data_IF_688444333339
#
_entry.id   IF_688444333339
#
_cell.length_a   1.000
_cell.length_b   1.000
_cell.length_c   1.000
_cell.angle_alpha   90.00
_cell.angle_beta   90.00
_cell.angle_gamma   90.00
#
_symmetry.space_group_name_H-M   'P 1'
#
loop_
_entity.id
_entity.type
_entity.pdbx_description
1 polymer ?
#
# COMPACT_ATOMS: atom_id res chain seq x y z
N UNK A 1 2.19 0.35 -21.44
CA UNK A 1 2.45 -0.83 -22.80
C UNK A 1 3.14 -1.93 -22.29
N UNK A 2 3.72 -1.95 -21.03
CA UNK A 2 4.52 -3.41 -20.24
C UNK A 2 3.74 -4.36 -19.76
N UNK A 3 2.36 -3.61 -19.36
CA UNK A 3 1.59 -4.58 -18.64
C UNK A 3 0.88 -5.58 -19.41
N UNK A 4 0.48 -5.27 -21.32
CA UNK A 4 0.07 -5.87 -21.86
C UNK A 4 0.91 -7.54 -22.25
N UNK A 5 2.07 -6.57 -22.26
CA UNK A 5 2.86 -7.75 -22.97
C UNK A 5 3.30 -9.15 -21.79
N UNK A 6 3.14 -8.60 -20.69
CA UNK A 6 2.68 -9.75 -19.58
C UNK A 6 1.58 -10.48 -19.87
N UNK A 7 0.48 -9.99 -20.33
CA UNK A 7 -0.79 -10.51 -20.75
C UNK A 7 -1.98 -9.60 -19.83
N UNK A 8 -1.54 -8.64 -19.31
CA UNK A 8 -2.81 -8.14 -18.39
C UNK A 8 -3.36 -7.57 -19.38
N UNK A 9 -5.17 -7.32 -19.04
CA UNK A 9 -5.71 -6.52 -19.97
C UNK A 9 -5.80 -5.26 -18.67
N UNK A 10 -5.49 -4.22 -20.02
CA UNK A 10 -6.89 -2.60 -19.68
C UNK A 10 -7.20 -2.05 -20.18
N UNK A 11 -8.52 -1.76 -19.81
CA UNK A 11 -9.55 -1.27 -20.66
C UNK A 11 -9.58 0.14 -19.54
N UNK A 12 -10.18 1.50 -20.21
CA UNK A 12 -10.79 2.58 -19.96
C UNK A 12 -11.43 3.44 -20.56
N UNK A 13 -12.53 4.00 -20.34
CA UNK A 13 -13.13 4.91 -20.81
C UNK A 13 -12.80 6.00 -21.66
N UNK A 14 -12.04 7.02 -20.51
CA UNK A 14 -11.30 7.76 -20.87
C UNK A 14 -9.87 8.14 -20.59
N UNK A 15 -8.96 8.50 -21.12
CA UNK A 15 -7.54 9.06 -20.72
C UNK A 15 -7.29 10.53 -21.22
N UNK A 16 -6.43 11.51 -19.87
CA UNK A 16 -6.24 12.32 -20.18
C UNK A 16 -5.01 12.58 -19.94
N UNK A 17 -4.27 14.00 -20.06
CA UNK A 17 -3.07 14.16 -19.57
C UNK A 17 -3.34 15.75 -19.68
N UNK A 18 -3.07 16.48 -18.25
CA UNK A 18 -3.30 17.50 -17.76
C UNK A 18 -2.44 18.27 -16.82
N UNK A 19 -2.60 19.84 -16.83
CA UNK A 19 -1.25 20.27 -15.82
C UNK A 19 -0.39 20.80 -16.60
N UNK A 20 0.05 20.53 -17.75
CA UNK A 20 0.92 20.62 -18.73
C UNK A 20 1.11 22.46 -18.66
N UNK A 21 2.48 23.15 -18.40
CA UNK A 21 3.65 22.69 -18.36
C UNK A 21 4.40 22.11 -17.31
N UNK A 22 3.52 22.67 -15.99
CA UNK A 22 4.24 22.40 -14.52
C UNK A 22 3.92 21.34 -13.96
N UNK A 23 3.05 20.16 -14.70
CA UNK A 23 2.60 19.34 -14.04
C UNK A 23 2.12 18.33 -15.46
N UNK A 24 2.29 16.58 -15.20
CA UNK A 24 1.58 15.81 -16.29
C UNK A 24 1.17 14.43 -15.20
N UNK A 25 -0.67 15.28 -15.21
CA UNK A 25 -1.33 14.55 -14.68
C UNK A 25 -2.04 13.55 -14.95
N UNK A 26 -1.55 12.31 -14.99
CA UNK A 26 -2.11 11.14 -15.84
C UNK A 26 -3.73 10.88 -15.41
N UNK A 27 -4.69 11.00 -15.89
CA UNK A 27 -6.28 10.41 -15.66
C UNK A 27 -6.75 9.96 -16.12
N UNK A 28 -7.00 9.06 -15.78
CA UNK A 28 -7.82 7.61 -16.17
C UNK A 28 -9.42 7.49 -15.65
N UNK A 29 -10.12 6.99 -16.58
CA UNK A 29 -11.87 7.11 -16.58
C UNK A 29 -12.39 5.56 -16.52
N UNK A 30 -12.93 5.02 -15.70
CA UNK A 30 -13.23 3.89 -15.98
C UNK A 30 -12.29 2.86 -15.81
N UNK A 31 -11.21 2.68 -14.90
CA UNK A 31 -10.21 2.00 -15.11
C UNK A 31 -10.54 0.65 -15.08
N UNK A 32 -9.80 -0.47 -15.68
CA UNK A 32 -10.52 -1.96 -15.10
C UNK A 32 -8.85 -2.48 -15.61
N UNK A 33 -8.55 -3.11 -14.67
CA UNK A 33 -7.45 -3.62 -14.81
C UNK A 33 -7.47 -5.18 -14.76
N UNK A 34 -7.18 -6.41 -15.52
CA UNK A 34 -7.24 -7.66 -15.18
C UNK A 34 -5.76 -8.24 -15.57
N UNK A 35 -5.31 -9.06 -14.63
CA UNK A 35 -4.71 -10.45 -14.51
C UNK A 35 -5.23 -11.47 -15.00
N UNK A 36 -5.14 -12.45 -16.43
CA UNK A 36 -5.66 -13.21 -16.77
C UNK A 36 -4.94 -14.69 -15.74
N UNK A 37 -4.22 -14.59 -15.81
CA UNK A 37 -2.91 -15.90 -15.04
C UNK A 37 -3.41 -15.58 -13.56
N UNK A 38 -3.98 -14.67 -12.75
CA UNK A 38 -3.62 -14.88 -11.37
C UNK A 38 -5.74 -14.81 -11.25
N UNK A 39 -6.50 -14.00 -12.05
CA UNK A 39 -7.96 -13.65 -11.96
C UNK A 39 -7.88 -12.54 -11.86
N UNK A 40 -7.35 -12.02 -10.77
CA UNK A 40 -7.29 -10.86 -10.28
C UNK A 40 -7.51 -9.46 -10.67
N UNK A 41 -8.84 -8.99 -10.45
CA UNK A 41 -9.53 -7.50 -11.23
C UNK A 41 -9.22 -6.30 -10.64
N UNK A 42 -9.11 -5.06 -10.96
CA UNK A 42 -9.43 -4.21 -10.17
C UNK A 42 -10.17 -2.82 -10.66
N UNK A 43 -11.15 -2.70 -10.59
CA UNK A 43 -11.96 -1.59 -10.74
C UNK A 43 -11.83 -0.11 -10.16
N UNK A 44 -12.13 0.94 -10.59
CA UNK A 44 -11.59 2.37 -10.05
C UNK A 44 -12.52 3.08 -11.63
N UNK A 45 -13.49 3.99 -11.07
CA UNK A 45 -14.14 5.15 -11.72
C UNK A 45 -13.23 6.43 -12.23
N UNK A 46 -12.69 6.52 -11.49
CA UNK A 46 -11.22 7.37 -12.11
C UNK A 46 -9.91 6.98 -10.95
N UNK A 47 -8.82 7.18 -11.75
CA UNK A 47 -7.33 7.04 -11.01
C UNK A 47 -6.59 8.03 -11.74
N UNK A 48 -5.94 8.61 -10.50
CA UNK A 48 -4.73 9.75 -11.35
C UNK A 48 -3.43 9.04 -11.05
N UNK A 49 -2.77 9.56 -11.22
CA UNK A 49 -0.86 9.46 -11.57
C UNK A 49 -0.68 11.11 -11.59
N UNK A 50 0.02 11.45 -10.47
CA UNK A 50 0.30 12.84 -10.57
C UNK A 50 2.19 12.91 -10.75
N UNK A 51 2.61 14.04 -11.48
CA UNK A 51 3.92 13.75 -11.86
C UNK A 51 4.35 15.49 -11.63
N UNK A 52 5.37 16.38 -10.74
CA UNK A 52 5.80 17.49 -11.24
C UNK A 52 6.96 17.55 -12.71
N UNK A 53 6.74 18.27 -13.22
CA UNK A 53 7.67 18.07 -14.57
C UNK A 53 9.37 18.81 -13.82
N UNK A 54 9.22 19.19 -13.18
CA UNK A 54 10.53 19.84 -12.02
C UNK A 54 11.28 18.75 -11.08
N UNK A 55 10.43 17.74 -11.25
CA UNK A 55 10.67 16.89 -9.86
C UNK A 55 9.90 15.15 -10.92
N UNK A 56 10.27 14.38 -12.14
CA UNK A 56 9.82 13.59 -12.83
C UNK A 56 10.52 12.52 -11.83
N UNK A 57 10.95 12.26 -10.77
CA UNK A 57 11.28 11.35 -10.31
C UNK A 57 10.41 11.36 -9.17
N UNK A 58 9.13 12.19 -8.78
CA UNK A 58 8.49 11.92 -7.94
C UNK A 58 6.98 11.52 -8.18
N UNK A 59 6.42 10.85 -8.02
CA UNK A 59 4.91 10.44 -8.34
C UNK A 59 4.33 9.87 -7.19
N UNK A 60 2.94 10.56 -7.69
CA UNK A 60 1.82 10.06 -6.28
C UNK A 60 0.81 9.81 -7.31
N UNK A 61 0.47 8.80 -6.78
CA UNK A 61 -0.96 7.79 -7.17
C UNK A 61 -2.22 8.30 -6.23
N UNK A 62 -3.09 8.67 -6.88
CA UNK A 62 -4.72 9.02 -5.87
C UNK A 62 -5.97 8.31 -6.45
N UNK A 63 -6.05 7.04 -5.38
CA UNK A 63 -7.53 6.61 -5.50
C UNK A 63 -8.79 7.10 -5.52
N UNK A 64 -9.78 6.50 -6.14
CA UNK A 64 -11.19 6.91 -6.01
C UNK A 64 -11.45 6.61 -4.52
N UNK A 65 -12.59 7.48 -3.98
CA UNK A 65 -13.16 6.94 -3.08
C UNK A 65 -14.14 5.61 -2.59
N UNK A 66 -14.36 5.20 -4.16
CA UNK A 66 -15.44 3.88 -4.18
C UNK A 66 -14.07 3.51 -5.86
N UNK A 67 -13.76 1.57 -4.95
CA UNK A 67 -13.25 0.80 -5.98
C UNK A 67 -13.45 -0.82 -5.70
N UNK A 68 -13.39 -1.76 -6.47
CA UNK A 68 -13.75 -2.73 -6.13
C UNK A 68 -12.36 -3.81 -6.91
N UNK A 69 -12.28 -4.59 -5.75
CA UNK A 69 -10.83 -5.61 -5.81
C UNK A 69 -11.32 -7.08 -6.35
N UNK A 70 -11.42 -7.61 -7.78
CA UNK A 70 -12.16 -8.76 -7.62
C UNK A 70 -10.96 -9.78 -7.89
N UNK A 71 -11.06 -11.22 -6.85
CA UNK A 71 -10.38 -12.32 -6.64
C UNK A 71 -10.87 -12.93 -7.00
N UNK A 72 -10.18 -14.54 -7.60
CA UNK A 72 -10.63 -15.50 -7.89
C UNK A 72 -12.35 -16.06 -7.35
N UNK A 73 -12.23 -15.85 -6.26
CA UNK A 73 -13.13 -16.57 -5.55
C UNK A 73 -14.10 -15.19 -4.22
N UNK A 74 -13.81 -14.35 -4.32
CA UNK A 74 -14.54 -13.63 -3.84
C UNK A 74 -14.37 -11.65 -4.63
N UNK A 75 -14.95 -10.91 -4.25
CA UNK A 75 -15.26 -9.09 -4.79
C UNK A 75 -14.91 -8.52 -3.14
N UNK A 76 -14.11 -7.96 -3.21
CA UNK A 76 -13.88 -6.89 -2.12
C UNK A 76 -14.23 -5.49 -2.54
N UNK A 77 -15.45 -4.80 -2.17
CA UNK A 77 -15.66 -3.34 -2.21
C UNK A 77 -14.48 -2.77 -1.02
N UNK A 78 -13.87 -1.72 -1.73
CA UNK A 78 -12.80 -0.86 -0.86
C UNK A 78 -13.04 0.62 -1.02
N UNK A 79 -14.21 1.22 0.25
CA UNK A 79 -14.28 2.38 -0.23
C UNK A 79 -13.49 3.19 1.36
N UNK A 80 -13.10 4.58 1.05
CA UNK A 80 -12.24 5.49 1.52
C UNK A 80 -12.81 6.91 1.72
N UNK A 81 -12.48 7.70 2.41
CA UNK A 81 -12.71 8.96 2.49
C UNK A 81 -11.46 9.81 1.52
N UNK A 82 -10.36 9.07 1.54
CA UNK A 82 -8.93 9.69 0.90
C UNK A 82 -7.91 8.00 0.79
N UNK A 83 -7.87 8.10 -0.15
CA UNK A 83 -5.97 6.83 -0.56
C UNK A 83 -5.54 7.98 -1.49
N UNK A 84 -3.96 7.58 -0.89
CA UNK A 84 -2.48 8.46 -2.09
C UNK A 84 -1.99 7.43 -1.31
N UNK A 85 -0.42 6.71 -2.71
CA UNK A 85 0.52 6.62 -2.65
C UNK A 85 1.58 7.64 -3.37
N UNK A 86 3.18 8.02 -2.52
CA UNK A 86 3.75 8.64 -3.46
C UNK A 86 4.81 7.99 -3.32
N UNK A 87 5.61 8.03 -4.25
CA UNK A 87 6.66 7.28 -4.51
C UNK A 87 8.21 8.06 -4.67
N UNK A 88 9.22 8.27 -4.56
CA UNK A 88 10.58 9.05 -4.96
C UNK A 88 11.45 7.93 -5.10
N UNK A 89 12.49 8.11 -6.28
CA UNK A 89 13.40 7.63 -7.07
C UNK A 89 14.88 8.20 -7.02
N UNK A 90 15.50 7.74 -6.68
CA UNK A 90 16.76 8.31 -6.77
C UNK A 90 16.99 8.72 -8.02
N UNK A 91 17.30 10.19 -8.57
CA UNK A 91 17.43 10.76 -9.91
C UNK A 91 18.46 10.08 -10.19
N UNK A 92 18.88 8.89 -11.18
CA UNK A 92 19.30 8.32 -11.62
C UNK A 92 18.80 7.61 -12.80
N UNK A 93 19.73 6.60 -13.03
CA UNK A 93 19.07 5.42 -14.68
C UNK A 93 18.36 4.34 -13.74
N UNK A 94 18.87 3.71 -12.84
CA UNK A 94 18.53 2.93 -11.90
C UNK A 94 17.24 3.16 -11.51
N UNK A 95 16.96 4.26 -11.01
CA UNK A 95 15.46 4.43 -10.41
C UNK A 95 15.01 4.12 -8.89
N UNK A 96 16.44 3.56 -8.14
CA UNK A 96 15.98 2.73 -7.42
C UNK A 96 14.95 4.15 -6.26
N UNK A 97 14.55 2.92 -5.59
CA UNK A 97 13.60 3.38 -4.53
C UNK A 97 13.87 4.35 -3.45
N UNK A 98 14.36 5.57 -3.20
CA UNK A 98 14.78 6.61 -2.32
C UNK A 98 13.66 6.61 -0.84
N UNK A 99 11.91 6.78 -1.57
CA UNK A 99 11.04 6.51 -0.16
C UNK A 99 9.91 6.54 -0.90
N UNK A 100 8.72 6.11 -0.17
CA UNK A 100 7.38 5.84 -0.11
C UNK A 100 6.77 6.08 0.46
N UNK A 101 5.52 6.52 0.65
CA UNK A 101 4.52 6.70 1.37
C UNK A 101 2.94 6.08 0.91
N UNK A 102 2.01 5.41 1.62
CA UNK A 102 0.43 5.02 1.61
C UNK A 102 0.07 6.09 2.97
N UNK A 103 -1.12 6.49 2.33
CA UNK A 103 -1.76 7.25 3.23
C UNK A 103 -3.32 6.40 2.95
N UNK A 104 -4.40 6.68 3.87
CA UNK A 104 -5.61 6.40 3.75
C UNK A 104 -6.30 7.07 4.90
N UNK A 105 -7.59 7.46 4.72
CA UNK A 105 -8.52 8.09 6.10
C UNK A 105 -9.85 7.00 5.52
N UNK A 106 -10.44 6.53 6.82
CA UNK A 106 -11.26 5.46 6.93
C UNK A 106 -12.14 4.80 5.77
N UNK A 107 -11.04 3.93 5.60
CA UNK A 107 -11.03 3.09 4.47
C UNK A 107 -11.42 2.18 5.06
N UNK A 108 -12.40 1.34 4.33
CA UNK A 108 -13.54 0.04 4.51
C UNK A 108 -13.09 -0.65 3.50
N UNK A 109 -13.12 -2.12 4.22
CA UNK A 109 -12.87 -3.30 2.96
C UNK A 109 -14.49 -3.97 3.53
N UNK A 110 -15.00 -4.58 2.31
CA UNK A 110 -15.92 -5.33 2.66
C UNK A 110 -16.22 -6.19 1.37
N UNK A 111 -16.24 -7.79 1.70
CA UNK A 111 -16.20 -9.01 1.02
C UNK A 111 -17.92 -9.43 0.74
N UNK A 112 -18.11 -10.20 -0.15
CA UNK A 112 -19.26 -10.26 -0.53
C UNK A 112 -19.25 -12.33 0.08
N UNK A 113 -17.78 -12.18 0.28
CA UNK A 113 -18.07 -13.65 1.38
C UNK A 113 -18.14 -13.12 2.66
N UNK A 114 -18.24 -12.44 2.64
CA UNK A 114 -19.23 -11.71 4.14
C UNK A 114 -18.88 -11.27 5.24
N UNK A 115 -17.00 -11.20 5.13
CA UNK A 115 -16.17 -10.31 6.06
C UNK A 115 -16.31 -8.87 5.89
N UNK A 116 -15.88 -8.06 6.89
CA UNK A 116 -15.37 -6.55 6.77
C UNK A 116 -14.55 -5.87 8.23
N UNK A 117 -13.81 -5.07 7.48
CA UNK A 117 -12.59 -4.80 8.21
C UNK A 117 -12.77 -3.34 7.83
N UNK A 118 -12.18 -2.32 8.82
CA UNK A 118 -12.19 -0.72 8.62
C UNK A 118 -10.82 -0.05 9.26
N UNK A 119 -10.55 0.51 8.76
CA UNK A 119 -9.07 1.74 8.94
C UNK A 119 -9.64 2.88 9.18
N UNK A 120 -9.62 3.74 10.45
CA UNK A 120 -9.57 5.07 10.57
C UNK A 120 -8.85 5.77 10.08
N UNK A 121 -7.47 5.42 10.22
CA UNK A 121 -6.47 6.02 9.69
C UNK A 121 -4.87 5.32 9.41
N UNK A 122 -4.48 5.08 8.34
CA UNK A 122 -3.53 4.91 8.20
C UNK A 122 -2.28 5.26 7.23
N UNK A 123 -1.09 5.58 7.58
CA UNK A 123 0.32 6.04 7.05
C UNK A 123 1.56 4.46 7.35
N UNK A 124 1.78 4.52 5.90
CA UNK A 124 3.18 3.69 6.23
C UNK A 124 4.19 4.36 4.78
N UNK A 125 4.83 4.04 5.47
CA UNK A 125 6.32 5.01 4.59
C UNK A 125 7.42 4.46 4.80
N UNK A 126 8.12 4.41 3.93
CA UNK A 126 9.38 3.79 3.88
C UNK A 126 10.77 4.85 3.38
N UNK A 127 11.68 4.59 3.57
CA UNK A 127 12.65 5.20 3.37
C UNK A 127 14.41 4.19 3.22
N UNK A 128 15.20 4.78 2.32
CA UNK A 128 16.37 4.12 2.44
C UNK A 128 17.12 4.54 3.81
N UNK A 129 17.38 3.19 4.38
CA UNK A 129 18.22 3.45 5.79
C UNK A 129 19.59 3.73 5.58
N UNK A 130 19.87 5.34 6.41
CA UNK A 130 21.49 5.83 5.96
C UNK A 130 22.56 4.55 6.42
N UNK A 131 23.61 4.43 5.59
CA UNK A 131 24.90 3.56 5.98
C UNK A 131 24.48 2.14 5.77
N UNK A 132 23.40 1.68 5.55
CA UNK A 132 23.16 -0.07 5.10
C UNK A 132 22.85 -0.31 3.78
N UNK A 133 23.64 -1.00 3.16
CA UNK A 133 22.86 -1.11 1.94
C UNK A 133 21.99 -2.03 1.68
N UNK A 134 21.04 -1.26 0.55
CA UNK A 134 19.37 -2.23 0.20
C UNK A 134 18.84 -2.79 1.86
N UNK A 135 19.12 -1.12 2.58
CA UNK A 135 18.02 -1.34 4.22
C UNK A 135 17.13 -0.36 3.73
N UNK A 136 16.05 -0.76 4.15
CA UNK A 136 14.86 0.24 4.26
C UNK A 136 14.25 0.24 5.62
N UNK A 137 13.79 1.77 6.51
CA UNK A 137 13.34 2.14 7.67
C UNK A 137 11.86 2.24 7.28
N UNK A 138 10.75 1.56 7.71
CA UNK A 138 9.58 1.46 7.43
C UNK A 138 8.88 1.64 8.49
N UNK A 139 8.15 2.92 8.49
CA UNK A 139 6.88 3.09 9.59
C UNK A 139 5.16 2.81 9.25
N UNK A 140 4.71 1.94 10.14
CA UNK A 140 3.38 1.75 9.72
C UNK A 140 2.80 2.30 10.86
N UNK A 141 1.98 2.99 10.97
CA UNK A 141 0.66 4.17 11.79
C UNK A 141 -0.53 3.77 11.74
N UNK A 142 -1.18 2.65 11.95
CA UNK A 142 -2.90 2.73 12.06
C UNK A 142 -3.54 3.39 13.46
N UNK A 143 -4.57 3.83 13.03
CA UNK A 143 -5.72 4.02 14.01
C UNK A 143 -6.95 3.95 14.16
N UNK A 144 -7.55 3.66 14.83
CA UNK A 144 -9.36 3.27 15.03
C UNK A 144 -9.13 1.43 13.58
N UNK A 145 -8.39 0.65 13.91
CA UNK A 145 -8.42 -0.56 13.18
C UNK A 145 -9.38 -1.44 13.89
N UNK A 146 -10.61 -1.63 13.01
CA UNK A 146 -11.66 -2.96 13.03
C UNK A 146 -11.03 -3.89 12.34
N UNK A 147 -10.66 -5.01 13.17
CA UNK A 147 -10.12 -6.57 12.36
C UNK A 147 -11.67 -7.41 11.90
N UNK A 148 -11.37 -7.96 10.97
CA UNK A 148 -12.23 -8.83 10.30
C UNK A 148 -12.59 -9.75 11.83
N UNK A 149 -14.01 -10.61 11.89
CA UNK A 149 -14.32 -10.93 13.15
C UNK A 149 -13.49 -12.15 13.14
N UNK A 150 -12.95 -13.40 12.06
CA UNK A 150 -12.04 -14.56 12.19
C UNK A 150 -11.10 -14.24 12.89
N UNK A 151 -10.19 -12.62 12.59
CA UNK A 151 -8.90 -11.94 13.66
C UNK A 151 -9.55 -11.81 14.66
N UNK A 152 -10.79 -10.90 15.14
CA UNK A 152 -11.05 -10.84 16.46
C UNK A 152 -11.52 -12.13 17.47
N UNK A 153 -11.99 -12.94 16.98
CA UNK A 153 -12.55 -14.63 17.50
C UNK A 153 -10.81 -15.07 17.99
N UNK A 154 -9.71 -14.78 16.74
CA UNK A 154 -8.14 -15.60 17.21
C UNK A 154 -7.83 -14.71 18.57
N UNK A 155 -7.99 -13.60 18.25
CA UNK A 155 -7.04 -12.76 18.95
C UNK A 155 -7.91 -12.63 20.84
N UNK A 156 -9.12 -12.83 20.84
CA UNK A 156 -9.93 -12.21 21.63
C UNK A 156 -10.82 -13.96 21.68
N UNK A 157 -10.71 -14.60 22.06
CA UNK A 157 -11.50 -15.20 22.01
C UNK A 157 -12.56 -15.79 22.83
N UNK A 158 -12.64 -14.47 24.26
CA UNK A 158 -13.18 -14.84 25.16
C UNK A 158 -14.49 -13.48 24.80
N UNK A 159 -13.80 -12.59 23.84
CA UNK A 159 -14.81 -11.48 23.49
C UNK A 159 -14.52 -10.46 24.88
N UNK A 160 -13.81 -10.12 25.33
CA UNK A 160 -13.76 -8.95 26.47
C UNK A 160 -13.39 -7.82 26.52
N UNK A 161 -11.99 -7.65 24.99
CA UNK A 161 -11.74 -6.69 24.24
C UNK A 161 -12.63 -5.79 23.41
N UNK A 162 -12.22 -4.21 23.07
CA UNK A 162 -13.21 -3.43 22.35
C UNK A 162 -13.09 -4.37 20.81
N UNK A 163 -14.30 -4.22 19.92
CA UNK A 163 -13.90 -4.83 18.11
C UNK A 163 -13.08 -3.84 18.03
N UNK A 164 -12.54 -2.68 18.41
CA UNK A 164 -11.54 -1.36 17.62
C UNK A 164 -10.29 -1.53 18.53
N UNK A 165 -9.27 -1.73 17.68
CA UNK A 165 -8.29 -1.86 18.22
C UNK A 165 -7.75 -0.45 18.00
N UNK A 166 -7.56 0.78 19.19
CA UNK A 166 -7.12 2.12 18.94
C UNK A 166 -6.01 2.41 18.36
N UNK A 167 -5.02 1.55 18.66
CA UNK A 167 -3.95 2.07 17.50
C UNK A 167 -2.77 0.71 17.56
N UNK A 168 -2.10 0.68 16.40
CA UNK A 168 -0.88 -0.46 16.28
C UNK A 168 0.42 0.90 15.66
N UNK A 169 1.38 1.07 16.07
CA UNK A 169 2.53 1.33 15.50
C UNK A 169 3.79 0.42 15.33
N UNK A 170 4.24 0.84 14.30
CA UNK A 170 5.75 -0.73 14.09
C UNK A 170 6.65 0.93 13.48
N UNK A 171 7.65 0.98 14.28
CA UNK A 171 9.24 1.60 13.47
C UNK A 171 10.12 0.10 13.38
N UNK A 172 10.36 -0.54 11.84
CA UNK A 172 11.18 -1.25 11.35
C UNK A 172 12.09 -0.85 10.67
N UNK A 173 13.32 -1.83 10.21
CA UNK A 173 13.90 -1.66 9.54
C UNK A 173 14.60 -2.95 8.71
N UNK A 174 14.28 -2.89 7.53
CA UNK A 174 14.08 -3.96 6.86
C UNK A 174 15.49 -4.06 5.97
N UNK A 175 16.41 -5.14 5.97
CA UNK A 175 17.35 -5.60 5.34
C UNK A 175 16.65 -6.52 3.85
N UNK A 176 17.30 -5.97 2.77
CA UNK A 176 17.12 -7.02 1.24
C UNK A 176 18.34 -7.39 1.15
N UNK A 177 18.03 -8.31 -0.12
CA UNK A 177 18.94 -9.16 -0.55
C UNK A 177 19.71 -8.10 -1.78
N UNK A 178 19.02 -6.82 -2.36
CA UNK A 178 19.16 -6.67 -3.80
C UNK A 178 18.53 -5.40 -3.52
N UNK A 179 19.09 -3.85 -3.98
CA UNK A 179 17.75 -2.56 -3.70
C UNK A 179 17.06 -2.63 -4.73
N UNK A 180 15.77 -1.90 -4.19
CA UNK A 180 14.73 -1.79 -4.60
C UNK A 180 14.84 -0.99 -5.65
N UNK A 181 15.31 -1.43 -6.79
CA UNK A 181 15.35 -0.15 -8.40
C UNK A 181 14.49 -1.25 -9.74
N UNK A 182 14.64 -0.42 -10.35
CA UNK A 182 14.11 -0.91 -11.65
C UNK A 182 14.12 -2.61 -12.54
N UNK A 183 16.01 -3.15 -12.10
CA UNK A 183 16.29 -3.99 -12.36
C UNK A 183 15.48 -5.04 -11.38
N UNK A 184 15.61 -4.73 -10.01
CA UNK A 184 15.10 -5.48 -9.20
C UNK A 184 13.50 -5.85 -9.65
N UNK A 185 12.41 -4.99 -9.80
CA UNK A 185 11.17 -5.16 -10.35
C UNK A 185 10.78 -5.89 -11.75
N UNK A 186 12.34 -5.65 -12.78
CA UNK A 186 11.63 -7.04 -13.71
C UNK A 186 12.22 -8.17 -13.70
N UNK A 187 13.53 -8.64 -12.67
CA UNK A 187 13.77 -10.03 -12.38
C UNK A 187 13.27 -10.65 -10.75
N UNK A 188 12.38 -9.67 -10.44
CA UNK A 188 12.05 -10.48 -9.29
C UNK A 188 11.73 -9.18 -8.43
N UNK A 189 11.06 -9.29 -7.79
CA UNK A 189 10.99 -8.15 -6.40
C UNK A 189 12.26 -8.94 -5.58
N UNK A 190 12.96 -7.99 -4.52
CA UNK A 190 14.45 -8.17 -3.72
C UNK A 190 13.33 -9.28 -2.26
N UNK A 191 14.25 -10.00 -1.61
CA UNK A 191 13.95 -10.72 -0.60
C UNK A 191 14.18 -10.16 0.67
N UNK A 192 13.48 -10.01 1.34
CA UNK A 192 13.80 -9.55 2.73
C UNK A 192 14.83 -10.24 3.36
N UNK A 193 15.72 -10.28 4.02
CA UNK A 193 17.10 -10.89 4.94
C UNK A 193 16.97 -10.48 6.32
N UNK A 194 16.69 -9.29 6.40
CA UNK A 194 16.44 -9.04 8.39
C UNK A 194 15.49 -8.14 8.45
N UNK A 195 14.52 -8.41 9.49
CA UNK A 195 13.93 -7.61 10.34
C UNK A 195 14.46 -7.36 11.14
N UNK A 196 14.47 -5.72 11.53
CA UNK A 196 14.72 -5.22 12.83
C UNK A 196 13.53 -4.22 13.35
N UNK A 197 12.81 -4.87 14.20
CA UNK A 197 11.50 -4.07 14.79
C UNK A 197 11.90 -3.37 16.25
N UNK A 198 12.36 -1.61 15.72
CA UNK A 198 12.61 -0.69 16.95
C UNK A 198 11.97 -0.80 17.64
N UNK A 199 10.83 -0.26 17.33
CA UNK A 199 9.64 0.06 18.44
C UNK A 199 8.19 -0.63 18.14
N UNK A 200 7.50 -1.59 18.63
CA UNK A 200 6.21 -2.01 18.32
C UNK A 200 5.25 -1.28 19.85
N UNK A 201 4.53 -0.44 19.12
CA UNK A 201 3.36 -0.18 20.22
C UNK A 201 1.86 -0.25 19.77
N UNK A 202 1.31 -0.95 20.39
CA UNK A 202 -0.38 -1.05 19.63
C UNK A 202 -1.26 -0.94 21.76
N UNK A 203 -2.74 -0.37 21.38
CA UNK A 203 -3.47 0.07 22.16
C UNK A 203 -4.93 -0.63 22.21
N UNK A 204 -5.32 -1.31 22.44
CA UNK A 204 -6.16 -2.33 22.66
C UNK A 204 -7.28 -2.60 24.06
N UNK A 205 -7.88 -1.42 24.45
CA UNK A 205 -9.09 -1.37 25.32
C UNK A 205 -8.17 -1.12 26.63
N UNK A 206 -7.89 -2.02 27.58
CA UNK A 206 -7.15 -2.42 28.48
C UNK A 206 -6.01 -3.20 28.62
N UNK A 207 -5.36 -3.29 27.23
CA UNK A 207 -4.51 -3.96 26.91
C UNK A 207 -3.28 -3.20 26.08
N UNK A 208 -1.88 -3.07 26.79
CA UNK A 208 -1.04 -1.86 26.08
C UNK A 208 -0.08 -3.73 25.77
N UNK A 209 0.49 -3.42 24.64
CA UNK A 209 1.90 -4.02 24.24
C UNK A 209 2.92 -3.61 23.22
N UNK A 210 4.48 -3.74 24.16
CA UNK A 210 5.21 -2.57 23.65
C UNK A 210 6.28 -4.14 23.44
N UNK A 211 7.11 -3.30 22.12
CA UNK A 211 8.14 -4.24 22.06
C UNK A 211 9.25 -3.68 21.21
N UNK A 212 10.42 -4.47 21.35
CA UNK A 212 11.86 -4.61 19.90
C UNK A 212 12.31 -6.10 19.83
N UNK A 213 12.97 -5.91 18.66
CA UNK A 213 13.56 -7.15 18.48
C UNK A 213 14.07 -7.20 16.85
N UNK A 214 14.93 -8.72 16.59
CA UNK A 214 15.55 -8.77 15.74
C UNK A 214 15.50 -10.36 15.31
N UNK A 215 14.75 -10.32 13.69
CA UNK A 215 14.76 -11.58 13.08
C UNK A 215 16.08 -11.76 11.84
N UNK A 216 16.41 -12.55 11.73
CA UNK A 216 17.13 -12.80 10.79
C UNK A 216 16.62 -14.41 9.99
#
# INVERSE_FOLDING_TARGET
NDRRADGWTVAYSDFRVVGFPNRFDSRFTDLDLRDPRSGIRWQAPEFDILALSYQPNHIIAVWPQHQVLGLPLEQIKIDSARMLASVVFEPDTKLAVARTSFETDDLVMASDSGWKMGIGKLHLSTRQHPGVDFAHDVIFDAKSVDPTMAVLNTLDPTGQLPKTIEGLFLDMTLGFDAPWDRIAVEQGAPWVTRITINQLDTGWGTLGLGGSGVLE
#
